data_IF_133258007205
#
_entry.id   IF_133258007205
#
_cell.length_a   1.000
_cell.length_b   1.000
_cell.length_c   1.000
_cell.angle_alpha   90.00
_cell.angle_beta   90.00
_cell.angle_gamma   90.00
#
_symmetry.space_group_name_H-M   'P 1'
#
loop_
_entity.id
_entity.type
_entity.pdbx_description
1 polymer ?
#
# COMPACT_ATOMS: atom_id res chain seq x y z
N UNK A 1 -20.56 17.83 1.17
CA UNK A 1 -20.92 16.31 1.60
C UNK A 1 -19.68 15.11 1.47
N UNK A 2 -19.41 14.66 1.84
CA UNK A 2 -17.98 13.85 2.13
C UNK A 2 -18.35 12.57 2.45
N UNK A 3 -17.35 11.18 1.78
CA UNK A 3 -17.89 10.09 1.78
C UNK A 3 -16.13 9.39 1.86
N UNK A 4 -15.99 8.00 2.13
CA UNK A 4 -14.88 7.33 2.08
C UNK A 4 -14.63 6.08 0.79
N UNK A 5 -13.92 5.71 0.68
CA UNK A 5 -14.25 4.33 -0.31
C UNK A 5 -12.42 3.82 0.08
N UNK A 6 -12.42 2.37 -0.54
CA UNK A 6 -11.14 1.80 -0.73
C UNK A 6 -11.05 2.41 -2.23
N UNK A 7 -9.89 1.91 -3.27
CA UNK A 7 -9.27 2.15 -4.50
C UNK A 7 -10.22 1.24 -4.87
N UNK A 8 -10.56 -0.14 -4.40
CA UNK A 8 -11.65 -0.92 -5.05
C UNK A 8 -13.00 -0.28 -5.38
N UNK A 9 -13.37 -0.08 -4.67
CA UNK A 9 -14.62 0.63 -4.57
C UNK A 9 -14.99 1.86 -5.68
N UNK A 10 -13.48 2.81 -5.41
CA UNK A 10 -13.21 3.61 -6.47
C UNK A 10 -13.38 3.07 -7.73
N UNK A 11 -12.62 2.31 -7.82
CA UNK A 11 -12.43 1.75 -9.23
C UNK A 11 -14.11 0.95 -10.24
N UNK A 12 -14.50 0.70 -9.11
CA UNK A 12 -16.34 -0.14 -9.29
C UNK A 12 -17.58 1.24 -9.67
N UNK A 13 -17.19 2.01 -8.77
CA UNK A 13 -17.92 3.33 -9.13
C UNK A 13 -17.59 4.14 -10.32
N UNK A 14 -16.51 4.23 -10.75
CA UNK A 14 -16.18 4.87 -12.12
C UNK A 14 -16.55 4.25 -13.22
N UNK A 15 -16.67 2.94 -13.05
CA UNK A 15 -16.70 2.13 -14.37
C UNK A 15 -18.49 2.43 -14.99
N UNK A 16 -19.32 3.02 -14.26
CA UNK A 16 -20.64 3.67 -14.34
C UNK A 16 -20.99 5.06 -14.95
N UNK A 17 -21.50 5.32 -15.96
CA UNK A 17 -21.96 6.90 -15.84
C UNK A 17 -22.56 7.48 -14.24
N UNK A 18 -23.23 6.43 -13.42
CA UNK A 18 -24.70 6.82 -12.33
C UNK A 18 -23.49 6.81 -11.37
N UNK A 19 -22.49 5.83 -11.31
CA UNK A 19 -21.48 6.06 -10.13
C UNK A 19 -20.81 7.43 -10.66
N UNK A 20 -20.00 7.69 -11.45
CA UNK A 20 -19.53 8.51 -11.89
C UNK A 20 -20.06 10.24 -11.50
N UNK A 21 -21.58 10.21 -12.23
CA UNK A 21 -22.31 11.08 -11.33
C UNK A 21 -22.53 11.54 -9.89
N UNK A 22 -22.99 9.97 -9.60
CA UNK A 22 -22.88 10.49 -7.62
C UNK A 22 -21.41 10.75 -7.27
N UNK A 23 -20.41 10.69 -7.62
CA UNK A 23 -19.22 10.49 -6.75
C UNK A 23 -18.53 12.49 -7.47
N UNK A 24 -19.27 12.95 -8.30
CA UNK A 24 -18.99 14.35 -8.23
C UNK A 24 -19.76 15.34 -7.45
N UNK A 25 -20.39 14.58 -6.94
CA UNK A 25 -21.33 15.13 -5.63
C UNK A 25 -20.60 15.25 -4.81
N UNK A 26 -20.11 14.92 -4.40
CA UNK A 26 -19.09 15.25 -3.40
C UNK A 26 -17.72 15.83 -3.44
N UNK A 27 -17.72 16.68 -1.96
CA UNK A 27 -16.91 18.22 -1.91
C UNK A 27 -15.53 17.63 -1.40
N UNK A 28 -15.25 16.05 -0.92
CA UNK A 28 -14.13 15.09 -1.38
C UNK A 28 -14.47 13.93 -0.82
N UNK A 29 -13.56 12.86 -1.55
CA UNK A 29 -13.74 11.98 -1.68
C UNK A 29 -12.43 10.80 -0.81
N UNK A 30 -12.60 10.92 0.38
CA UNK A 30 -11.39 10.09 0.97
C UNK A 30 -10.90 8.61 0.20
N UNK A 31 -9.76 8.33 0.62
CA UNK A 31 -9.38 6.95 -0.40
C UNK A 31 -8.42 6.55 0.81
N UNK A 32 -8.60 5.30 1.16
CA UNK A 32 -7.59 4.94 2.38
C UNK A 32 -7.86 2.96 2.08
N UNK A 33 -7.26 2.60 3.08
CA UNK A 33 -7.00 1.22 3.61
C UNK A 33 -6.20 0.25 2.36
N UNK A 34 -5.61 0.83 1.30
CA UNK A 34 -5.11 0.17 0.83
C UNK A 34 -4.04 0.95 -0.36
N UNK A 35 -3.25 0.93 -0.93
CA UNK A 35 -2.52 2.11 -2.41
C UNK A 35 -3.33 2.52 -3.51
N UNK A 36 -3.15 3.60 -3.42
CA UNK A 36 -4.07 3.88 -4.40
C UNK A 36 -3.46 3.94 -5.68
N UNK A 37 -3.66 3.21 -6.64
CA UNK A 37 -2.79 3.26 -8.28
C UNK A 37 -3.33 4.72 -8.76
N UNK A 38 -2.06 5.08 -9.28
CA UNK A 38 -1.37 6.40 -9.68
C UNK A 38 -2.71 6.50 -10.77
N UNK A 39 -2.69 5.61 -11.66
CA UNK A 39 -3.44 5.74 -13.20
C UNK A 39 -5.11 5.94 -12.60
N UNK A 40 -5.49 4.56 -11.81
CA UNK A 40 -6.95 5.09 -10.85
C UNK A 40 -7.27 6.39 -10.28
N UNK A 41 -6.08 7.05 -9.75
CA UNK A 41 -6.64 8.51 -8.96
C UNK A 41 -6.77 9.50 -10.40
N UNK A 42 -5.48 9.60 -11.39
CA UNK A 42 -5.38 10.11 -12.29
C UNK A 42 -6.99 10.16 -13.10
N UNK A 43 -7.12 9.03 -13.14
CA UNK A 43 -8.57 8.48 -14.25
C UNK A 43 -10.07 9.36 -13.43
N UNK A 44 -10.10 9.19 -12.37
CA UNK A 44 -10.51 10.16 -11.66
C UNK A 44 -10.97 11.30 -11.39
N UNK A 45 -9.95 12.04 -11.53
CA UNK A 45 -9.61 13.43 -11.27
C UNK A 45 -9.95 13.86 -12.62
N UNK A 46 -9.72 13.36 -13.99
CA UNK A 46 -9.52 13.54 -15.41
C UNK A 46 -11.61 13.49 -15.20
N UNK A 47 -12.42 12.54 -14.72
CA UNK A 47 -13.81 12.60 -14.42
C UNK A 47 -14.15 13.27 -13.49
N UNK A 48 -13.34 14.28 -12.89
CA UNK A 48 -13.82 15.75 -12.36
C UNK A 48 -14.69 15.42 -10.78
N UNK A 49 -13.83 14.22 -10.23
CA UNK A 49 -14.15 13.47 -8.83
C UNK A 49 -12.98 13.99 -8.00
N UNK A 50 -13.36 14.99 -6.58
CA UNK A 50 -12.15 15.07 -5.94
C UNK A 50 -11.80 14.00 -4.90
N UNK A 51 -10.25 13.79 -5.20
CA UNK A 51 -9.76 12.67 -4.44
C UNK A 51 -9.15 13.04 -2.97
N UNK A 52 -9.10 12.73 -2.17
CA UNK A 52 -8.02 13.15 -0.64
C UNK A 52 -7.66 11.71 -0.18
N UNK A 53 -5.95 11.26 -0.72
CA UNK A 53 -5.81 10.27 -0.39
C UNK A 53 -5.30 10.25 1.06
N UNK A 54 -5.77 8.89 2.16
CA UNK A 54 -5.53 8.96 3.53
C UNK A 54 -4.77 8.16 3.93
N UNK A 55 -4.36 7.96 4.75
CA UNK A 55 -3.36 7.24 6.06
C UNK A 55 -3.61 6.75 7.08
N UNK A 56 -3.65 5.91 7.74
CA UNK A 56 -3.67 5.48 9.36
C UNK A 56 -4.43 4.54 9.51
N UNK A 57 -4.73 3.94 10.69
CA UNK A 57 -5.08 2.53 10.61
C UNK A 57 -5.73 2.12 11.80
N UNK A 58 -6.59 0.82 12.31
CA UNK A 58 -7.24 1.01 13.57
C UNK A 58 -6.12 1.53 14.68
N UNK A 59 -5.01 1.69 14.84
CA UNK A 59 -4.51 2.43 16.12
C UNK A 59 -4.27 3.78 16.02
N UNK A 60 -4.74 4.22 15.10
CA UNK A 60 -5.05 5.96 14.94
C UNK A 60 -6.98 6.31 14.56
N UNK A 61 -7.41 5.47 15.12
CA UNK A 61 -9.02 5.77 14.49
C UNK A 61 -9.35 5.77 13.31
N UNK A 62 -8.61 5.76 12.42
CA UNK A 62 -8.44 5.56 10.93
C UNK A 62 -8.02 6.42 10.27
N UNK A 63 -7.77 7.20 9.06
CA UNK A 63 -7.35 8.00 8.64
C UNK A 63 -6.54 9.08 9.19
N UNK A 64 -5.41 9.67 9.72
CA UNK A 64 -4.72 10.90 10.45
C UNK A 64 -4.06 11.56 9.60
N UNK A 65 -3.58 11.16 8.63
CA UNK A 65 -2.64 12.23 7.46
C UNK A 65 -3.61 12.18 6.39
N UNK A 66 -3.83 13.51 5.68
CA UNK A 66 -4.39 13.40 4.37
C UNK A 66 -4.04 14.30 3.28
N UNK A 67 -3.60 13.66 2.19
CA UNK A 67 -2.44 14.17 1.09
C UNK A 67 -0.94 14.70 1.95
N UNK A 68 -0.75 13.69 2.31
CA UNK A 68 0.61 13.57 3.10
C UNK A 68 0.75 14.24 4.66
N UNK A 69 -0.36 15.51 4.97
CA UNK A 69 -0.64 16.33 5.94
C UNK A 69 -1.10 15.92 6.87
N UNK A 70 -0.64 15.96 7.97
CA UNK A 70 -1.23 15.62 9.42
C UNK A 70 -2.85 16.24 9.64
N UNK A 71 -3.47 15.79 10.23
CA UNK A 71 -4.64 16.58 10.80
C UNK A 71 -4.32 17.24 12.21
N UNK A 72 -4.98 18.61 11.92
CA UNK A 72 -4.51 19.69 13.34
C UNK A 72 -4.42 18.66 14.63
N UNK A 73 -5.26 17.39 14.79
CA UNK A 73 -5.36 16.40 15.89
C UNK A 73 -4.18 15.67 15.70
N UNK A 74 -3.49 15.48 14.87
CA UNK A 74 -2.35 14.52 14.67
C UNK A 74 -1.28 14.95 14.44
N UNK A 75 0.74 14.25 14.71
CA UNK A 75 1.21 14.20 14.37
C UNK A 75 2.10 13.49 13.81
N UNK A 76 3.37 13.64 12.99
CA UNK A 76 3.77 12.60 12.53
C UNK A 76 5.24 13.16 12.33
N UNK A 77 6.53 12.03 12.62
CA UNK A 77 7.85 12.11 12.60
C UNK A 77 8.02 10.72 11.67
N UNK A 78 8.94 10.63 10.93
CA UNK A 78 10.12 9.75 10.96
C UNK A 78 11.29 9.45 11.38
N UNK A 79 11.63 8.04 12.41
CA UNK A 79 12.73 7.68 12.89
C UNK A 79 13.32 6.20 12.32
N UNK A 80 14.47 6.21 11.96
CA UNK A 80 15.27 5.43 11.41
C UNK A 80 14.60 4.96 10.09
N UNK A 81 13.56 5.87 9.49
CA UNK A 81 12.69 5.27 8.58
C UNK A 81 11.94 4.72 8.68
N UNK A 82 11.23 4.42 10.11
CA UNK A 82 9.83 4.19 10.51
C UNK A 82 9.12 5.32 10.40
N UNK A 83 7.46 5.29 10.24
CA UNK A 83 6.82 6.21 10.72
C UNK A 83 6.77 6.30 12.26
N UNK A 84 6.18 7.11 12.49
CA UNK A 84 5.71 7.42 13.83
C UNK A 84 4.71 8.47 13.95
N UNK A 85 3.80 8.40 14.74
CA UNK A 85 2.32 8.83 14.81
C UNK A 85 1.66 9.14 15.85
N UNK A 86 1.80 10.19 16.19
CA UNK A 86 1.14 11.27 18.16
C UNK A 86 0.06 11.72 17.38
N UNK A 87 -0.61 12.09 18.49
CA UNK A 87 -1.87 13.33 18.83
C UNK A 87 -2.85 12.36 18.91
N UNK A 88 -3.67 13.05 19.38
CA UNK A 88 -5.17 12.57 19.82
C UNK A 88 -5.93 11.73 19.13
N UNK A 89 -5.49 11.25 18.26
CA UNK A 89 -5.96 10.13 17.45
C UNK A 89 -5.51 8.78 18.18
N UNK A 90 -4.37 9.01 18.44
CA UNK A 90 -3.52 7.54 18.78
C UNK A 90 -4.09 6.61 19.65
N UNK A 91 -4.69 5.51 19.72
CA UNK A 91 -4.77 4.33 20.82
C UNK A 91 -4.13 4.09 22.26
N UNK A 92 -5.07 4.44 23.47
CA UNK A 92 -4.16 3.62 24.40
C UNK A 92 -3.59 2.44 24.58
N UNK A 93 -3.69 1.71 23.58
CA UNK A 93 -2.93 0.53 23.42
C UNK A 93 -3.74 -0.47 23.29
N UNK A 94 -3.18 -1.78 22.63
CA UNK A 94 -4.08 -2.96 22.42
C UNK A 94 -4.64 -3.72 23.47
N UNK A 95 -5.93 -4.02 23.55
CA UNK A 95 -6.48 -4.37 24.74
C UNK A 95 -5.82 -6.04 25.35
N UNK A 96 -5.62 -6.86 24.74
CA UNK A 96 -4.95 -7.90 25.29
C UNK A 96 -3.83 -8.18 25.20
N UNK A 97 -2.87 -7.05 24.79
CA UNK A 97 -1.53 -6.40 24.97
C UNK A 97 -1.01 -5.32 25.73
N UNK A 98 -1.45 -5.55 27.03
CA UNK A 98 -0.91 -4.30 27.46
C UNK A 98 0.71 -3.59 27.12
N UNK A 99 1.26 -2.16 27.48
CA UNK A 99 2.59 -2.13 26.86
C UNK A 99 3.05 -2.75 26.12
N UNK A 100 2.34 -3.13 24.70
CA UNK A 100 3.11 -2.96 23.37
C UNK A 100 4.02 -2.36 22.95
N UNK A 101 4.98 -2.49 22.88
CA UNK A 101 6.14 -2.18 21.96
C UNK A 101 6.18 -0.88 20.89
N UNK A 102 5.14 -1.07 20.18
CA UNK A 102 4.27 0.14 19.17
C UNK A 102 3.61 1.04 19.59
N UNK A 103 3.29 1.34 21.41
CA UNK A 103 2.75 2.18 21.90
C UNK A 103 3.99 2.81 23.28
N UNK A 104 4.94 1.82 23.29
CA UNK A 104 5.88 2.27 24.56
C UNK A 104 7.76 2.66 24.38
N UNK A 105 7.10 2.92 23.15
CA UNK A 105 9.12 4.06 22.75
C UNK A 105 9.06 4.70 23.29
N UNK A 106 10.89 4.34 24.17
CA UNK A 106 10.87 4.82 25.21
C UNK A 106 11.41 6.77 24.72
N UNK A 107 11.81 6.72 23.44
CA UNK A 107 12.15 8.67 23.34
C UNK A 107 10.76 9.33 22.37
N UNK A 108 9.66 8.57 22.56
CA UNK A 108 8.72 8.88 21.72
C UNK A 108 7.42 8.75 22.69
N UNK A 109 7.02 8.80 24.10
CA UNK A 109 6.05 8.80 25.05
C UNK A 109 4.44 9.26 24.04
N UNK A 110 3.66 7.85 24.37
CA UNK A 110 2.19 9.12 23.48
C UNK A 110 2.17 8.65 22.24
N UNK A 111 3.07 8.14 21.29
CA UNK A 111 3.22 7.82 20.05
C UNK A 111 3.43 6.59 19.88
N UNK A 112 2.80 6.26 19.01
CA UNK A 112 2.24 4.53 18.14
C UNK A 112 3.48 4.35 16.98
N UNK A 113 4.60 4.07 17.00
CA UNK A 113 5.55 3.01 16.43
C UNK A 113 4.81 2.47 15.38
N UNK A 114 4.52 2.94 13.97
CA UNK A 114 3.87 2.36 12.75
C UNK A 114 4.89 0.86 11.97
N UNK A 115 4.47 -0.08 11.82
CA UNK A 115 5.41 -0.81 10.59
C UNK A 115 5.65 -0.69 9.37
N UNK A 116 5.03 0.61 9.19
CA UNK A 116 5.16 0.91 7.68
C UNK A 116 6.35 2.13 7.65
N UNK A 117 7.26 2.04 6.77
CA UNK A 117 8.22 3.33 6.25
C UNK A 117 7.99 4.06 5.85
N UNK A 118 8.38 5.28 5.84
CA UNK A 118 8.12 6.39 4.46
C UNK A 118 9.20 7.54 5.20
N UNK A 119 9.18 8.68 4.21
CA UNK A 119 9.90 9.81 5.06
C UNK A 119 9.14 10.98 4.61
N UNK A 120 9.44 12.16 5.04
CA UNK A 120 8.96 13.63 4.69
C UNK A 120 9.58 14.28 4.08
N UNK A 121 8.97 14.74 2.95
CA UNK A 121 9.44 15.88 1.86
C UNK A 121 8.94 16.72 1.34
N UNK A 122 9.29 17.97 1.78
CA UNK A 122 8.58 19.07 1.66
C UNK A 122 7.34 19.09 2.64
N UNK A 123 7.70 19.13 3.64
CA UNK A 123 6.54 18.77 4.79
C UNK A 123 5.08 18.16 4.63
N UNK A 124 5.71 16.85 3.77
CA UNK A 124 4.86 15.90 3.54
C UNK A 124 4.88 13.97 3.69
N UNK A 125 4.31 13.46 4.25
CA UNK A 125 4.56 12.16 4.68
C UNK A 125 4.58 11.63 3.47
N UNK A 126 5.63 10.71 2.90
CA UNK A 126 5.44 9.75 1.70
C UNK A 126 5.55 8.43 2.48
N UNK A 127 5.05 7.46 2.08
CA UNK A 127 4.68 6.26 2.75
C UNK A 127 5.69 5.16 1.65
N UNK A 128 6.34 4.82 2.39
CA UNK A 128 7.83 3.78 1.16
C UNK A 128 7.09 2.47 1.56
N UNK A 129 6.12 1.80 2.24
CA UNK A 129 5.53 0.46 2.10
C UNK A 129 5.78 -0.42 3.89
N UNK A 130 5.66 -1.36 3.81
CA UNK A 130 5.85 -2.23 5.04
C UNK A 130 6.98 -2.47 5.39
N UNK A 131 7.45 -1.94 7.03
CA UNK A 131 8.80 -2.68 7.30
C UNK A 131 8.70 -3.92 7.48
N UNK A 132 7.86 -5.01 8.05
CA UNK A 132 7.78 -6.33 8.08
C UNK A 132 7.51 -6.86 6.73
N UNK A 133 7.64 -6.09 5.66
CA UNK A 133 7.39 -7.26 3.92
C UNK A 133 8.17 -7.45 3.36
N UNK A 134 9.62 -6.40 3.99
CA UNK A 134 10.99 -6.06 3.25
C UNK A 134 11.30 -7.40 2.68
N UNK A 135 12.07 -7.54 1.93
CA UNK A 135 12.11 -8.90 1.22
C UNK A 135 13.89 -8.93 1.40
N UNK A 136 14.74 -9.65 1.63
CA UNK A 136 16.29 -9.90 1.64
C UNK A 136 16.53 -10.99 0.72
N UNK A 137 16.76 -10.08 -0.64
CA UNK A 137 17.50 -10.91 -1.64
C UNK A 137 18.96 -10.54 -1.93
N UNK A 138 19.97 -12.21 -1.89
CA UNK A 138 21.66 -11.49 -2.00
C UNK A 138 22.24 -10.50 -1.32
N UNK A 139 21.02 -10.36 0.23
CA UNK A 139 21.61 -9.72 1.02
C UNK A 139 21.22 -7.91 0.99
N UNK A 140 20.41 -7.80 -0.13
CA UNK A 140 19.84 -6.51 -0.47
C UNK A 140 18.55 -6.24 0.29
N UNK A 141 18.09 -5.05 1.00
CA UNK A 141 16.67 -5.13 0.68
C UNK A 141 15.73 -4.52 -0.43
N UNK A 142 14.65 -5.35 0.02
CA UNK A 142 13.59 -4.69 -1.30
C UNK A 142 12.62 -4.42 -0.22
N UNK A 143 11.63 -2.93 -0.96
CA UNK A 143 10.45 -2.90 -0.51
C UNK A 143 9.34 -3.51 -1.81
N UNK A 144 8.67 -4.61 -0.85
CA UNK A 144 8.06 -4.60 -2.28
C UNK A 144 7.10 -3.61 -2.96
N UNK A 145 6.46 -2.90 -2.45
CA UNK A 145 5.85 -1.29 -2.91
C UNK A 145 6.51 -0.53 -4.12
N UNK A 146 7.58 -0.62 -3.71
CA UNK A 146 8.66 0.00 -5.02
C UNK A 146 7.97 -0.68 -6.36
N UNK A 147 8.26 -1.86 -6.32
CA UNK A 147 8.22 -2.84 -7.85
C UNK A 147 6.76 -2.81 -7.63
N UNK A 148 5.73 -2.97 -6.52
CA UNK A 148 4.05 -2.90 -7.24
C UNK A 148 3.97 -1.70 -7.63
N UNK A 149 4.10 -0.47 -7.25
CA UNK A 149 3.91 1.29 -7.97
C UNK A 149 4.18 1.00 -9.45
N UNK A 150 5.69 0.32 -9.30
CA UNK A 150 6.14 0.33 -11.39
C UNK A 150 5.04 -0.73 -11.71
N UNK A 151 4.62 -1.60 -10.99
CA UNK A 151 3.43 -2.96 -12.01
C UNK A 151 2.59 -1.86 -12.25
N UNK A 152 1.88 -1.33 -10.96
CA UNK A 152 0.50 -0.28 -10.84
C UNK A 152 0.90 0.86 -12.18
N UNK A 153 1.58 0.96 -12.84
CA UNK A 153 2.14 1.64 -13.49
C UNK A 153 1.84 1.18 -15.37
N UNK A 154 2.11 0.22 -15.14
CA UNK A 154 1.94 -0.57 -16.70
C UNK A 154 0.34 -0.86 -17.08
N UNK A 155 0.14 0.42 -18.46
CA UNK A 155 -1.53 0.13 -18.72
C UNK A 155 -1.83 -1.56 -18.77
N UNK A 156 -3.57 -1.95 -18.33
CA UNK A 156 -3.85 -3.12 -17.99
C UNK A 156 -3.36 -3.73 -16.80
N UNK A 157 -2.58 -3.16 -15.76
CA UNK A 157 -2.31 -3.73 -14.59
C UNK A 157 -3.34 -3.42 -13.87
N UNK A 158 -4.13 -4.20 -13.30
CA UNK A 158 -5.30 -3.65 -11.92
C UNK A 158 -4.70 -3.34 -10.71
N UNK A 159 -4.28 -4.28 -10.13
CA UNK A 159 -3.65 -4.79 -8.72
C UNK A 159 -2.36 -5.88 -9.05
N UNK A 160 -1.65 -5.33 -8.03
CA UNK A 160 -0.70 -6.18 -8.01
C UNK A 160 0.08 -6.67 -6.84
N UNK A 161 0.77 -7.88 -6.50
CA UNK A 161 1.06 -8.36 -4.98
C UNK A 161 2.95 -8.69 -5.19
N UNK A 162 3.96 -8.15 -4.58
CA UNK A 162 5.45 -8.57 -4.65
C UNK A 162 5.53 -9.52 -2.85
N UNK A 163 6.24 -10.46 -3.21
CA UNK A 163 6.19 -11.12 -1.83
C UNK A 163 7.62 -11.89 -2.39
N UNK A 164 9.10 -12.21 -1.04
CA UNK A 164 9.68 -12.91 -1.14
C UNK A 164 9.20 -14.05 -0.56
N UNK A 165 9.80 -15.36 -1.76
CA UNK A 165 9.70 -16.98 -1.18
C UNK A 165 11.70 -17.14 -1.13
N UNK A 166 11.33 -18.21 -0.04
CA UNK A 166 12.80 -18.82 0.17
C UNK A 166 13.65 -19.55 -1.08
N UNK A 167 15.08 -19.08 -1.31
CA UNK A 167 15.68 -19.11 -2.58
C UNK A 167 16.86 -19.62 -1.62
N UNK A 168 17.58 -20.70 -2.61
CA UNK A 168 18.91 -21.05 -2.27
C UNK A 168 19.94 -20.53 -2.03
N UNK A 169 19.73 -19.68 -3.25
CA UNK A 169 20.91 -18.83 -3.59
C UNK A 169 20.91 -17.63 -2.82
N UNK A 170 19.93 -17.32 -3.09
CA UNK A 170 19.36 -15.61 -2.37
C UNK A 170 19.16 -15.17 -1.21
N UNK A 171 18.81 -16.37 -0.45
CA UNK A 171 17.70 -16.42 1.14
C UNK A 171 16.39 -15.76 0.42
N UNK A 172 15.85 -15.08 -0.17
CA UNK A 172 14.77 -15.11 -0.98
C UNK A 172 15.22 -14.74 -2.30
N UNK A 173 13.85 -14.99 -2.81
CA UNK A 173 13.31 -14.87 -4.17
C UNK A 173 12.59 -13.41 -4.45
N UNK A 174 11.95 -12.44 -5.22
CA UNK A 174 11.19 -11.32 -5.89
C UNK A 174 10.70 -12.36 -6.56
N UNK A 175 9.09 -12.75 -6.41
CA UNK A 175 8.39 -13.06 -7.26
C UNK A 175 7.05 -12.31 -7.03
N UNK A 176 5.96 -12.32 -8.28
CA UNK A 176 5.31 -11.16 -8.23
C UNK A 176 3.85 -11.74 -8.53
N UNK A 177 2.63 -11.41 -8.15
CA UNK A 177 1.22 -11.25 -8.78
C UNK A 177 0.59 -10.47 -9.70
N UNK A 178 -0.03 -10.45 -10.18
CA UNK A 178 -0.80 -9.56 -10.90
C UNK A 178 -2.49 -10.15 -11.44
N UNK A 179 -3.35 -8.71 -11.20
CA UNK A 179 -4.42 -9.01 -11.52
C UNK A 179 -4.33 -7.80 -13.20
N UNK A 180 -5.22 -8.81 -14.30
CA UNK A 180 -5.17 -7.28 -15.49
C UNK A 180 -5.27 -8.19 -16.61
N UNK A 181 -4.92 -7.46 -17.46
CA UNK A 181 -5.03 -7.67 -19.04
C UNK A 181 -3.64 -7.10 -19.87
N UNK A 182 -2.97 -7.12 -18.74
CA UNK A 182 -1.36 -6.53 -19.25
C UNK A 182 -0.77 -7.91 -20.14
N UNK A 183 0.23 -8.00 -20.91
CA UNK A 183 0.63 -9.19 -21.26
C UNK A 183 2.25 -9.20 -20.47
N UNK A 184 2.69 -10.20 -20.01
CA UNK A 184 4.02 -10.67 -19.08
C UNK A 184 5.40 -9.77 -19.51
N UNK A 185 5.01 -9.64 -20.93
CA UNK A 185 6.29 -9.52 -22.05
C UNK A 185 6.53 -7.47 -21.51
N UNK A 186 5.28 -6.92 -21.68
CA UNK A 186 5.00 -5.56 -21.55
C UNK A 186 5.51 -5.28 -20.44
N UNK A 187 5.28 -5.94 -18.95
CA UNK A 187 5.25 -5.67 -17.89
C UNK A 187 7.04 -5.68 -17.58
N UNK A 188 7.71 -6.50 -18.16
CA UNK A 188 9.56 -7.00 -18.04
C UNK A 188 9.95 -5.57 -18.47
N UNK A 189 9.41 -5.04 -19.83
CA UNK A 189 9.84 -3.90 -20.74
C UNK A 189 9.68 -2.60 -19.69
N UNK A 190 8.41 -2.66 -18.96
CA UNK A 190 8.17 -1.44 -18.31
C UNK A 190 9.14 -1.64 -16.79
N UNK A 191 9.33 -2.45 -16.34
CA UNK A 191 10.50 -3.11 -14.86
C UNK A 191 11.99 -2.95 -15.39
N UNK A 192 12.22 -2.64 -16.75
CA UNK A 192 13.64 -2.16 -16.90
C UNK A 192 14.41 -1.51 -16.31
N UNK A 193 13.55 -0.71 -16.23
CA UNK A 193 14.56 0.37 -15.14
C UNK A 193 14.61 0.70 -14.05
N UNK A 194 13.66 -0.70 -13.35
CA UNK A 194 14.39 -0.92 -12.25
C UNK A 194 15.73 -1.82 -11.60
N UNK A 195 16.69 -2.02 -10.77
CA UNK A 195 17.74 -2.43 -10.57
C UNK A 195 17.22 -3.68 -10.61
N UNK A 196 18.58 -4.70 -12.22
CA UNK A 196 18.57 -6.07 -11.96
C UNK A 196 18.18 -7.21 -10.68
N UNK A 197 18.14 -6.42 -9.48
CA UNK A 197 18.19 -7.48 -8.27
C UNK A 197 16.95 -7.07 -7.87
N UNK A 198 16.15 -6.57 -8.09
CA UNK A 198 14.63 -6.02 -7.79
C UNK A 198 13.65 -6.96 -8.60
N UNK A 199 14.32 -6.93 -10.01
CA UNK A 199 12.94 -7.93 -11.03
C UNK A 199 12.62 -8.89 -10.54
N UNK A 200 11.34 -9.04 -10.61
CA UNK A 200 10.56 -10.23 -9.91
C UNK A 200 11.49 -11.58 -10.87
N UNK A 201 11.83 -12.64 -9.99
CA UNK A 201 12.12 -13.85 -10.87
C UNK A 201 10.84 -14.19 -12.05
N UNK A 202 9.97 -14.64 -11.26
CA UNK A 202 8.75 -14.73 -11.78
C UNK A 202 7.54 -13.92 -11.65
N UNK A 203 6.73 -14.04 -12.31
CA UNK A 203 5.36 -12.65 -13.07
C UNK A 203 4.38 -13.96 -12.98
N UNK A 204 3.06 -13.79 -12.32
CA UNK A 204 1.99 -14.50 -12.44
C UNK A 204 0.46 -14.09 -13.00
N UNK A 205 0.28 -14.29 -14.07
CA UNK A 205 -1.33 -13.60 -14.05
C UNK A 205 -2.25 -14.20 -13.64
N UNK A 206 -3.12 -13.77 -12.83
CA UNK A 206 -4.24 -14.21 -12.13
C UNK A 206 -5.79 -13.46 -12.59
N UNK A 207 -7.20 -14.00 -12.29
CA UNK A 207 -7.79 -13.59 -12.69
C UNK A 207 -8.52 -12.86 -11.24
N UNK A 208 -7.89 -13.74 -10.31
CA UNK A 208 -7.73 -12.78 -8.55
C UNK A 208 -7.27 -12.86 -7.45
N UNK A 209 -6.62 -11.68 -7.27
CA UNK A 209 -5.32 -11.91 -6.21
C UNK A 209 -5.96 -12.76 -5.05
N UNK A 210 -5.43 -13.36 -4.21
CA UNK A 210 -5.75 -13.81 -3.07
C UNK A 210 -6.34 -12.50 -1.80
N UNK A 211 -7.20 -12.78 -1.15
CA UNK A 211 -7.78 -11.88 -0.05
C UNK A 211 -8.43 -12.67 1.30
N UNK A 212 -7.79 -11.42 2.26
CA UNK A 212 -8.55 -11.75 3.33
C UNK A 212 -9.59 -11.37 3.51
N UNK A 213 -10.60 -11.39 4.71
CA UNK A 213 -12.27 -11.13 4.92
C UNK A 213 -12.47 -10.09 5.26
N UNK A 214 -11.55 -9.31 4.87
CA UNK A 214 -11.69 -8.00 4.87
C UNK A 214 -11.44 -7.27 3.25
N UNK A 215 -10.61 -7.72 2.53
CA UNK A 215 -10.84 -7.24 0.93
C UNK A 215 -8.79 -7.17 0.61
N UNK A 216 -8.40 -7.07 1.43
CA UNK A 216 -7.25 -7.04 1.63
C UNK A 216 -6.31 -7.81 0.79
N UNK A 217 -5.09 -7.48 0.35
CA UNK A 217 -4.80 -8.80 -0.80
C UNK A 217 -3.60 -9.53 0.63
N UNK A 218 -4.07 -10.75 0.38
CA UNK A 218 -3.08 -11.59 1.42
C UNK A 218 -1.83 -12.18 1.22
N UNK A 219 -0.79 -11.52 1.16
CA UNK A 219 0.60 -11.34 0.75
C UNK A 219 0.68 -12.81 0.99
N UNK A 220 0.79 -13.73 2.10
CA UNK A 220 1.35 -15.39 2.22
C UNK A 220 -0.10 -15.93 1.23
N UNK A 221 -0.72 -15.85 0.93
CA UNK A 221 -1.70 -16.74 -0.04
C UNK A 221 -1.25 -16.40 -1.50
N UNK A 222 -0.90 -14.80 -1.95
CA UNK A 222 0.22 -15.04 -3.31
C UNK A 222 1.40 -16.16 -3.36
N UNK A 223 2.43 -15.76 -2.18
CA UNK A 223 3.49 -16.80 -1.89
C UNK A 223 2.95 -18.11 -2.27
N UNK A 224 1.84 -18.39 -1.99
CA UNK A 224 1.10 -20.21 -2.11
C UNK A 224 1.59 -20.31 -3.73
N UNK A 225 0.72 -19.66 -4.61
CA UNK A 225 0.63 -19.05 -6.02
C UNK A 225 1.77 -19.85 -6.38
N UNK A 226 2.62 -19.85 -5.94
CA UNK A 226 4.28 -19.98 -6.75
C UNK A 226 4.63 -21.31 -5.87
N UNK A 227 4.47 -21.61 -5.17
CA UNK A 227 4.52 -23.37 -3.95
C UNK A 227 4.38 -24.28 -5.17
N UNK A 228 5.40 -25.28 -6.15
CA UNK A 228 5.00 -26.43 -6.57
C UNK A 228 3.97 -27.50 -6.06
N UNK A 229 3.06 -27.60 -6.47
CA UNK A 229 1.87 -28.30 -6.33
C UNK A 229 2.48 -30.19 -6.47
N UNK A 230 2.13 -30.28 -5.20
CA UNK A 230 2.86 -31.41 -4.93
C UNK A 230 1.88 -32.32 -5.42
#
# INVERSE_FOLDING_TARGET
>A
MYTALTPMQLDKAIETLEGITALRRFDAILIGGAALNPQLAESARKLGIRLVATYGSAETAGGCIYDGHPLPCSSVAVESGRIMLGGATIAAGYRNMPGHEAFAHPDWPGWFATSDGGRIVDGRLEVSGRLDAVITTGGLKVHPEIIEKELLAVPGVKEACVVGVDDRRFGQAIIAAYEGSAEVGEIFDALYELPRWQLPKELLRVDELPRTSLGKIHRAGVAELFQPRG
#
